data_IF_634275149126
#
_entry.id   IF_634275149126
#
_cell.length_a   1.000
_cell.length_b   1.000
_cell.length_c   1.000
_cell.angle_alpha   90.00
_cell.angle_beta   90.00
_cell.angle_gamma   90.00
#
_symmetry.space_group_name_H-M   'P 1'
#
loop_
_entity.id
_entity.type
_entity.pdbx_description
1 polymer ?
#
# COMPACT_ATOMS: atom_id res chain seq x y z
N UNK A 1 -21.19 4.68 -16.23
CA UNK A 1 -20.54 4.72 -14.98
C UNK A 1 -20.84 5.74 -13.47
N UNK A 2 -21.34 7.16 -14.43
CA UNK A 2 -22.00 8.04 -13.39
C UNK A 2 -22.90 7.47 -11.92
N UNK A 3 -23.81 5.97 -11.75
CA UNK A 3 -24.10 5.03 -10.68
C UNK A 3 -23.36 4.91 -9.55
N UNK A 4 -22.20 4.00 -10.44
CA UNK A 4 -20.79 3.70 -10.10
C UNK A 4 -20.39 4.52 -9.30
N UNK A 5 -20.09 5.70 -9.70
CA UNK A 5 -19.11 7.08 -8.75
C UNK A 5 -19.97 7.34 -7.66
N UNK A 6 -21.11 7.51 -7.56
CA UNK A 6 -22.21 7.85 -6.49
C UNK A 6 -21.90 6.92 -5.39
N UNK A 7 -22.42 5.70 -5.92
CA UNK A 7 -21.98 4.83 -4.86
C UNK A 7 -20.47 4.61 -4.19
N UNK A 8 -19.68 4.49 -5.10
CA UNK A 8 -17.71 4.99 -4.43
C UNK A 8 -17.96 5.93 -3.73
N UNK A 9 -18.28 7.31 -3.60
CA UNK A 9 -18.50 8.49 -2.68
C UNK A 9 -18.96 8.46 -1.67
N UNK A 10 -20.40 7.91 -1.59
CA UNK A 10 -21.05 6.76 -0.62
C UNK A 10 -20.07 5.98 0.51
N UNK A 11 -19.34 5.43 -0.19
CA UNK A 11 -18.33 4.68 0.62
C UNK A 11 -17.38 5.34 1.35
N UNK A 12 -17.13 6.67 1.48
CA UNK A 12 -16.25 7.54 2.23
C UNK A 12 -14.37 7.43 1.76
N UNK A 13 -14.59 6.64 0.40
CA UNK A 13 -13.05 6.93 -0.12
C UNK A 13 -13.22 8.72 -1.13
N UNK A 14 -12.00 8.73 -1.05
CA UNK A 14 -11.73 10.07 -1.66
C UNK A 14 -10.71 9.58 -3.13
N UNK A 15 -10.62 8.38 -3.45
CA UNK A 15 -9.42 8.06 -4.70
C UNK A 15 -10.04 6.47 -5.17
N UNK A 16 -9.83 6.35 -6.12
CA UNK A 16 -9.88 5.17 -7.11
C UNK A 16 -9.03 4.91 -7.74
N UNK A 17 -8.77 3.48 -7.74
CA UNK A 17 -8.10 2.75 -8.27
C UNK A 17 -8.66 2.27 -9.73
N UNK A 18 -8.40 2.71 -10.82
CA UNK A 18 -9.24 2.75 -12.25
C UNK A 18 -8.30 2.16 -13.32
N UNK A 19 -8.79 0.57 -14.03
CA UNK A 19 -8.08 0.08 -14.91
C UNK A 19 -8.56 0.41 -16.38
N UNK A 20 -7.56 1.08 -16.66
CA UNK A 20 -7.64 0.86 -18.45
C UNK A 20 -7.12 -0.29 -19.03
N UNK A 21 -7.54 -1.17 -19.69
CA UNK A 21 -6.98 -2.13 -20.46
C UNK A 21 -6.27 -1.75 -21.98
N UNK A 22 -6.05 -2.61 -22.27
CA UNK A 22 -5.06 -2.19 -23.74
C UNK A 22 -6.39 -2.43 -24.71
N UNK A 23 -6.41 -3.65 -24.63
CA UNK A 23 -7.91 -3.90 -25.80
C UNK A 23 -9.20 -2.87 -25.85
N UNK A 24 -9.11 -2.40 -24.57
CA UNK A 24 -10.59 -1.24 -24.38
C UNK A 24 -9.90 -0.03 -24.90
N UNK A 25 -8.45 0.19 -24.70
CA UNK A 25 -8.12 1.38 -25.34
C UNK A 25 -7.65 1.52 -26.68
N UNK A 26 -7.39 0.54 -27.16
CA UNK A 26 -6.67 0.51 -28.27
C UNK A 26 -7.16 -0.96 -28.99
N UNK A 27 -8.75 -0.84 -29.49
CA UNK A 27 -9.44 -2.01 -29.65
C UNK A 27 -9.14 -2.76 -31.23
N UNK A 28 -8.13 -2.08 -31.62
CA UNK A 28 -7.26 -2.19 -33.37
C UNK A 28 -6.12 -1.56 -33.08
N UNK A 29 -4.86 -2.09 -33.77
CA UNK A 29 -3.85 -1.46 -34.09
C UNK A 29 -3.90 -0.14 -34.72
N UNK A 30 -3.37 0.97 -33.95
CA UNK A 30 -3.66 2.22 -34.24
C UNK A 30 -5.05 2.94 -34.37
N UNK A 31 -6.11 2.29 -33.85
CA UNK A 31 -7.23 2.90 -33.44
C UNK A 31 -7.26 2.98 -31.83
N UNK A 32 -7.05 3.85 -31.31
CA UNK A 32 -7.46 4.83 -30.34
C UNK A 32 -8.55 5.39 -29.48
N UNK A 33 -9.18 5.06 -28.32
CA UNK A 33 -10.30 6.02 -27.85
C UNK A 33 -9.94 6.82 -27.41
N UNK A 34 -9.79 8.04 -27.80
CA UNK A 34 -9.17 9.16 -27.78
C UNK A 34 -10.05 10.04 -26.27
N UNK A 35 -11.57 9.52 -26.16
CA UNK A 35 -12.01 10.22 -25.27
C UNK A 35 -12.32 9.69 -24.34
N UNK A 36 -11.67 8.29 -24.21
CA UNK A 36 -11.34 7.73 -23.14
C UNK A 36 -11.49 8.34 -21.61
N UNK A 37 -9.92 8.41 -21.51
CA UNK A 37 -9.02 9.34 -20.31
C UNK A 37 -9.85 10.26 -20.04
N UNK A 38 -10.59 11.43 -21.14
CA UNK A 38 -10.89 12.65 -20.71
C UNK A 38 -12.40 12.42 -20.15
N UNK A 39 -13.27 11.65 -20.48
CA UNK A 39 -14.35 11.17 -19.89
C UNK A 39 -14.10 10.41 -18.62
N UNK A 40 -13.16 9.25 -18.21
CA UNK A 40 -13.09 9.14 -16.65
C UNK A 40 -12.68 10.02 -15.54
N UNK A 41 -12.03 11.08 -16.55
CA UNK A 41 -11.35 12.31 -15.62
C UNK A 41 -12.50 13.44 -15.60
N UNK A 42 -13.38 13.95 -16.34
CA UNK A 42 -14.82 14.34 -16.19
C UNK A 42 -15.39 13.99 -15.36
N UNK A 43 -15.64 12.97 -15.09
CA UNK A 43 -16.75 12.04 -13.77
C UNK A 43 -16.17 11.67 -13.20
N UNK A 44 -14.45 11.64 -12.80
CA UNK A 44 -14.08 11.98 -11.21
C UNK A 44 -14.31 13.26 -10.77
N UNK A 45 -13.92 14.45 -11.12
CA UNK A 45 -14.35 15.37 -10.96
C UNK A 45 -15.88 16.03 -10.46
N UNK A 46 -16.79 15.56 -11.18
CA UNK A 46 -18.01 15.91 -11.22
C UNK A 46 -18.28 15.46 -9.55
N UNK A 47 -17.97 13.91 -9.74
CA UNK A 47 -18.07 13.47 -8.47
C UNK A 47 -16.98 13.59 -7.10
N UNK A 48 -15.96 14.49 -7.33
CA UNK A 48 -14.97 15.09 -6.38
C UNK A 48 -14.48 14.22 -5.62
N UNK A 49 -14.01 13.09 -6.75
CA UNK A 49 -12.91 11.65 -6.74
C UNK A 49 -11.81 11.96 -7.32
N UNK A 50 -10.43 11.32 -6.66
CA UNK A 50 -9.02 11.53 -7.31
C UNK A 50 -9.08 9.96 -7.95
N UNK A 51 -8.04 10.06 -8.77
CA UNK A 51 -7.88 8.78 -9.40
C UNK A 51 -6.55 8.29 -9.47
N UNK A 52 -6.21 6.95 -9.56
CA UNK A 52 -5.00 6.43 -9.94
C UNK A 52 -5.27 5.68 -11.04
N UNK A 53 -4.80 6.06 -12.38
CA UNK A 53 -5.20 5.31 -13.12
C UNK A 53 -3.86 3.95 -13.40
N UNK A 54 -4.71 2.83 -13.72
CA UNK A 54 -3.91 1.51 -13.69
C UNK A 54 -4.13 1.13 -15.26
N UNK A 55 -2.97 1.01 -15.44
CA UNK A 55 -2.56 0.77 -17.02
C UNK A 55 -2.40 -0.92 -17.59
N UNK A 56 -3.24 -1.68 -18.20
CA UNK A 56 -3.06 -3.14 -18.04
C UNK A 56 -2.86 -3.18 -19.42
N UNK A 57 -1.46 -3.39 -19.91
CA UNK A 57 -0.37 -3.87 -21.09
C UNK A 57 -0.72 -4.90 -21.27
N UNK A 58 0.99 -5.36 -21.72
CA UNK A 58 1.70 -6.78 -21.57
C UNK A 58 1.32 -7.79 -20.45
N UNK A 59 1.19 -7.77 -19.19
CA UNK A 59 1.48 -7.75 -17.97
C UNK A 59 0.29 -7.47 -16.90
N UNK A 60 -0.89 -8.53 -17.19
CA UNK A 60 -1.54 -8.25 -16.03
C UNK A 60 -2.53 -9.74 -15.47
N UNK A 61 -1.62 -9.75 -14.11
CA UNK A 61 -2.14 -10.70 -13.20
C UNK A 61 -0.73 -11.97 -13.98
N UNK A 62 -1.33 -13.59 -13.61
CA UNK A 62 -0.18 -14.89 -14.12
C UNK A 62 -0.72 -14.99 -15.62
N UNK A 63 -1.76 -13.95 -16.67
CA UNK A 63 -1.63 -13.77 -17.87
C UNK A 63 -0.62 -13.08 -18.16
N UNK A 64 0.14 -13.95 -18.80
CA UNK A 64 0.86 -13.22 -19.51
C UNK A 64 0.51 -14.21 -20.85
N UNK A 65 0.50 -12.81 -21.94
CA UNK A 65 0.58 -13.29 -23.18
C UNK A 65 1.77 -14.05 -23.93
N UNK A 66 3.07 -13.93 -23.04
CA UNK A 66 4.32 -14.86 -23.24
C UNK A 66 5.01 -13.85 -24.75
N UNK A 67 4.90 -12.79 -23.99
CA UNK A 67 5.60 -11.70 -25.46
C UNK A 67 6.21 -10.28 -25.13
N UNK A 68 7.13 -10.64 -23.54
CA UNK A 68 7.69 -9.54 -23.16
C UNK A 68 9.23 -9.25 -23.56
N UNK A 69 9.93 -10.26 -24.49
CA UNK A 69 10.85 -10.46 -25.33
C UNK A 69 10.37 -10.23 -27.12
N UNK A 70 9.30 -9.83 -27.68
CA UNK A 70 8.89 -10.07 -29.11
C UNK A 70 8.83 -8.56 -29.36
N UNK A 71 9.61 -7.97 -30.37
CA UNK A 71 10.15 -7.26 -30.50
C UNK A 71 9.10 -6.03 -31.07
N UNK A 72 8.28 -6.65 -32.20
CA UNK A 72 6.88 -5.50 -32.27
C UNK A 72 6.11 -5.77 -31.28
N UNK A 73 5.49 -6.32 -30.56
CA UNK A 73 4.62 -6.51 -29.65
C UNK A 73 5.17 -5.15 -28.64
N UNK A 74 6.35 -5.51 -28.22
CA UNK A 74 7.18 -4.18 -27.45
C UNK A 74 6.83 -3.02 -28.21
N UNK A 75 7.39 -2.67 -29.29
CA UNK A 75 7.22 -1.63 -30.34
C UNK A 75 5.58 -1.34 -29.58
N UNK A 76 4.70 -2.05 -30.19
CA UNK A 76 3.22 -1.65 -29.67
C UNK A 76 2.61 -1.03 -28.71
N UNK A 77 3.08 -1.82 -27.79
CA UNK A 77 3.21 -1.36 -26.15
C UNK A 77 3.48 -0.25 -26.30
N UNK A 78 5.05 0.15 -26.61
CA UNK A 78 5.25 1.86 -26.03
C UNK A 78 4.37 2.71 -26.95
N UNK A 79 4.03 2.22 -28.56
CA UNK A 79 3.33 3.41 -29.25
C UNK A 79 1.69 3.47 -28.55
N UNK A 80 1.22 2.42 -28.18
CA UNK A 80 -0.24 2.78 -27.32
C UNK A 80 0.11 3.22 -25.61
N UNK A 81 1.50 2.72 -25.15
CA UNK A 81 1.78 3.64 -23.91
C UNK A 81 2.07 4.95 -24.23
N UNK A 82 2.37 6.01 -24.79
CA UNK A 82 2.82 7.05 -25.69
C UNK A 82 1.64 7.48 -25.85
N UNK A 83 0.32 7.03 -26.53
CA UNK A 83 -0.45 7.66 -26.98
C UNK A 83 -1.28 7.80 -25.66
N UNK A 84 -1.21 7.27 -24.84
CA UNK A 84 -2.40 6.65 -23.24
C UNK A 84 -2.01 7.70 -22.58
N UNK A 85 -0.58 8.44 -22.53
CA UNK A 85 0.23 9.44 -21.81
C UNK A 85 -0.11 10.69 -22.43
N UNK A 86 -0.44 10.82 -23.67
CA UNK A 86 -0.36 12.15 -24.02
C UNK A 86 -1.94 12.67 -24.05
N UNK A 87 -2.85 11.11 -24.03
CA UNK A 87 -4.65 11.05 -23.37
C UNK A 87 -4.22 11.92 -22.25
N UNK A 88 -3.94 11.53 -21.58
CA UNK A 88 -3.73 11.93 -19.65
C UNK A 88 -3.18 13.89 -19.71
N UNK A 89 -2.47 13.78 -20.26
CA UNK A 89 -1.49 14.76 -19.95
C UNK A 89 -2.95 15.85 -20.73
N UNK A 90 -3.26 15.95 -21.74
CA UNK A 90 -4.68 16.78 -22.31
C UNK A 90 -5.56 16.39 -22.00
N UNK A 91 -6.13 15.72 -20.93
CA UNK A 91 -7.60 15.73 -20.04
C UNK A 91 -7.19 16.07 -18.41
N UNK A 92 -6.05 16.28 -18.41
CA UNK A 92 -5.57 16.90 -17.04
C UNK A 92 -4.30 17.30 -16.78
N UNK A 93 -3.68 18.39 -17.26
CA UNK A 93 -2.77 19.02 -17.26
C UNK A 93 -3.02 20.58 -16.73
N UNK A 94 -2.22 21.01 -15.47
CA UNK A 94 -2.87 21.57 -14.70
C UNK A 94 -3.94 21.49 -13.62
N UNK A 95 -4.29 20.33 -13.57
CA UNK A 95 -5.40 19.64 -12.93
C UNK A 95 -4.63 18.66 -11.73
N UNK A 96 -4.97 18.34 -10.66
CA UNK A 96 -4.27 17.04 -9.57
C UNK A 96 -5.44 16.19 -9.62
N UNK A 97 -6.50 15.98 -10.68
CA UNK A 97 -7.45 14.94 -11.09
C UNK A 97 -6.34 13.15 -10.63
N UNK A 98 -5.58 13.03 -11.42
CA UNK A 98 -4.56 11.70 -11.41
C UNK A 98 -3.48 12.38 -10.47
N UNK A 99 -3.49 11.23 -9.73
CA UNK A 99 -2.68 11.34 -8.36
C UNK A 99 -1.61 10.48 -9.04
N UNK A 100 -1.65 9.31 -9.62
CA UNK A 100 -0.53 7.98 -9.63
C UNK A 100 -0.97 7.50 -10.73
N UNK A 101 0.23 6.81 -11.23
CA UNK A 101 0.21 6.21 -12.57
C UNK A 101 0.79 4.70 -12.35
N UNK A 102 -0.55 3.59 -12.54
CA UNK A 102 -0.05 2.13 -12.04
C UNK A 102 0.58 1.79 -13.41
N UNK A 103 1.63 0.59 -13.79
CA UNK A 103 1.74 -0.07 -15.08
C UNK A 103 1.77 -1.04 -14.72
N UNK A 104 0.83 -2.15 -15.64
CA UNK A 104 0.67 -3.27 -15.52
C UNK A 104 -0.56 -3.65 -14.07
N UNK A 105 -0.38 -4.97 -13.81
CA UNK A 105 -0.53 -5.72 -12.81
C UNK A 105 0.17 -6.81 -12.33
N UNK A 106 0.03 -6.95 -11.30
CA UNK A 106 0.68 -8.46 -10.71
C UNK A 106 2.02 -8.92 -11.60
N UNK A 107 2.85 -7.92 -12.17
CA UNK A 107 4.01 -7.88 -12.72
C UNK A 107 4.66 -9.46 -12.31
N UNK A 108 4.55 -10.34 -13.29
CA UNK A 108 5.31 -11.80 -12.70
C UNK A 108 4.89 -12.88 -13.86
N UNK A 109 6.14 -13.57 -14.89
CA UNK A 109 5.49 -14.91 -15.29
C UNK A 109 4.78 -15.76 -13.86
N UNK A 110 3.89 -16.80 -14.10
CA UNK A 110 3.18 -17.82 -13.47
C UNK A 110 3.75 -19.02 -13.64
N UNK A 111 4.52 -20.11 -12.94
CA UNK A 111 4.91 -21.29 -13.33
C UNK A 111 5.78 -21.34 -14.42
N UNK A 112 6.37 -20.20 -15.12
CA UNK A 112 7.54 -20.39 -15.95
C UNK A 112 8.89 -19.18 -15.80
N UNK A 113 9.90 -19.65 -15.46
CA UNK A 113 10.63 -19.07 -14.54
C UNK A 113 11.66 -18.19 -15.39
N UNK A 114 11.20 -18.58 -17.17
CA UNK A 114 12.05 -17.70 -17.95
C UNK A 114 10.95 -17.89 -19.54
N UNK A 115 11.27 -16.87 -19.93
CA UNK A 115 10.56 -17.00 -21.85
C UNK A 115 11.75 -17.78 -22.40
N UNK A 116 11.31 -18.53 -23.28
CA UNK A 116 11.82 -19.58 -24.15
C UNK A 116 11.72 -19.14 -26.03
N UNK A 117 11.39 -18.12 -26.12
CA UNK A 117 11.34 -17.72 -27.45
C UNK A 117 12.66 -17.67 -28.06
N UNK A 118 12.94 -17.32 -29.61
CA UNK A 118 14.02 -17.36 -30.14
C UNK A 118 14.87 -16.35 -29.59
N UNK A 119 14.15 -14.99 -29.63
CA UNK A 119 14.31 -13.53 -28.95
C UNK A 119 15.58 -13.67 -27.67
N UNK A 120 14.41 -14.54 -26.57
CA UNK A 120 14.45 -14.50 -25.07
C UNK A 120 15.40 -15.52 -25.37
N UNK A 121 16.13 -16.54 -25.90
CA UNK A 121 17.20 -17.64 -25.98
C UNK A 121 18.63 -16.66 -26.52
N UNK A 122 18.29 -15.99 -27.92
CA UNK A 122 19.35 -14.81 -28.12
C UNK A 122 20.02 -14.21 -27.35
N UNK A 123 18.87 -13.27 -26.27
CA UNK A 123 19.06 -12.33 -25.43
C UNK A 123 19.95 -13.11 -23.58
N UNK A 124 19.40 -14.30 -23.52
CA UNK A 124 20.47 -14.71 -22.80
C UNK A 124 21.94 -15.70 -22.96
N UNK A 125 21.88 -16.05 -24.42
CA UNK A 125 23.03 -16.79 -24.65
C UNK A 125 24.06 -15.38 -25.00
N UNK A 126 23.52 -14.01 -25.22
CA UNK A 126 24.80 -12.78 -25.24
C UNK A 126 25.09 -12.93 -23.80
N UNK A 127 24.75 -12.79 -23.15
CA UNK A 127 25.15 -12.62 -21.35
C UNK A 127 24.57 -11.95 -21.21
N UNK A 128 25.29 -11.34 -20.34
CA UNK A 128 24.89 -9.82 -19.12
C UNK A 128 24.90 -8.43 -20.04
N UNK A 129 23.82 -7.75 -20.48
CA UNK A 129 23.51 -6.83 -20.67
C UNK A 129 24.66 -5.40 -20.53
N UNK A 130 25.07 -5.13 -21.21
CA UNK A 130 26.25 -3.95 -20.79
C UNK A 130 25.75 -2.73 -19.62
N UNK A 131 24.55 -2.13 -19.42
CA UNK A 131 23.78 -0.96 -18.58
C UNK A 131 24.15 -2.38 -16.96
N UNK A 132 23.59 -3.83 -17.11
CA UNK A 132 23.71 -4.16 -15.45
C UNK A 132 25.47 -4.57 -15.52
N UNK A 133 26.21 -4.94 -16.53
CA UNK A 133 27.83 -5.04 -16.49
C UNK A 133 28.03 -3.71 -15.98
N UNK A 134 27.80 -2.49 -16.04
CA UNK A 134 28.28 -1.11 -15.47
C UNK A 134 27.79 -1.40 -14.23
N UNK A 135 26.19 -1.49 -13.79
CA UNK A 135 25.97 -1.81 -12.34
C UNK A 135 26.76 -2.60 -11.27
N UNK A 136 27.68 -3.74 -12.27
CA UNK A 136 28.09 -4.81 -11.13
C UNK A 136 29.43 -4.25 -10.98
N UNK A 137 30.18 -3.04 -12.34
CA UNK A 137 31.54 -2.81 -12.24
C UNK A 137 31.56 -1.36 -10.95
N UNK A 138 29.86 -1.24 -10.73
CA UNK A 138 30.10 -0.10 -9.95
C UNK A 138 29.85 -0.54 -8.66
N UNK A 139 29.19 -1.51 -8.47
CA UNK A 139 29.30 -2.26 -6.91
C UNK A 139 30.54 -2.82 -6.81
N UNK A 140 31.49 -3.61 -7.42
CA UNK A 140 33.11 -3.78 -7.32
C UNK A 140 32.18 -5.67 -7.68
N UNK A 141 31.61 -5.98 -8.02
CA UNK A 141 30.85 -7.77 -8.25
C UNK A 141 32.01 -8.34 -9.32
N UNK A 142 31.73 -7.08 -10.45
CA UNK A 142 32.79 -7.33 -11.66
C UNK A 142 34.46 -6.40 -12.17
N UNK A 143 34.90 -6.27 -13.18
CA UNK A 143 36.42 -5.74 -12.83
C UNK A 143 36.11 -4.51 -14.15
N UNK A 144 35.64 -5.65 -15.24
CA UNK A 144 35.32 -4.80 -16.33
C UNK A 144 34.02 -4.70 -17.29
N UNK A 145 33.77 -3.90 -18.43
CA UNK A 145 32.45 -3.81 -18.71
C UNK A 145 33.13 -4.39 -20.07
N UNK A 146 33.99 -4.84 -20.42
CA UNK A 146 34.51 -5.50 -22.08
C UNK A 146 34.69 -7.13 -21.99
N UNK A 147 34.32 -7.53 -20.72
CA UNK A 147 34.33 -8.98 -20.82
C UNK A 147 33.03 -9.79 -20.60
N UNK A 148 32.75 -10.79 -21.56
CA UNK A 148 30.89 -11.34 -21.65
C UNK A 148 31.48 -12.29 -20.70
N UNK A 149 30.28 -12.12 -19.48
CA UNK A 149 29.84 -12.45 -18.54
C UNK A 149 28.75 -13.51 -18.85
N UNK A 150 28.45 -14.84 -18.14
CA UNK A 150 27.12 -15.89 -18.34
C UNK A 150 26.23 -15.40 -17.58
N UNK A 151 25.12 -15.57 -17.09
CA UNK A 151 24.21 -14.97 -16.13
C UNK A 151 24.40 -15.98 -15.15
N UNK A 152 24.96 -17.28 -15.59
CA UNK A 152 25.11 -18.59 -14.27
C UNK A 152 26.04 -18.23 -13.45
N UNK A 153 27.16 -16.84 -13.44
CA UNK A 153 28.31 -16.40 -12.85
C UNK A 153 27.66 -15.85 -11.51
N UNK A 154 26.54 -15.12 -11.59
CA UNK A 154 26.06 -14.20 -10.45
C UNK A 154 24.75 -14.61 -9.83
N UNK A 155 24.73 -16.11 -9.69
CA UNK A 155 23.25 -16.98 -9.43
C UNK A 155 23.71 -18.22 -8.76
N UNK A 156 22.43 -18.60 -8.25
CA UNK A 156 22.38 -20.01 -7.37
C UNK A 156 21.93 -20.65 -7.89
N UNK A 157 22.85 -21.52 -9.04
CA UNK A 157 21.93 -22.32 -9.75
C UNK A 157 20.72 -22.21 -10.82
N UNK A 158 20.44 -22.93 -11.58
CA UNK A 158 19.49 -22.80 -12.96
C UNK A 158 18.40 -21.73 -12.31
N UNK A 159 17.66 -22.30 -11.46
CA UNK A 159 16.25 -21.36 -11.12
C UNK A 159 16.88 -20.13 -10.53
N UNK A 160 17.57 -19.52 -9.95
CA UNK A 160 18.68 -18.67 -9.65
C UNK A 160 18.81 -17.78 -11.07
N UNK A 161 19.63 -18.39 -11.67
CA UNK A 161 19.87 -18.01 -13.25
C UNK A 161 18.55 -17.31 -13.82
N UNK A 162 17.75 -18.02 -14.14
CA UNK A 162 16.55 -18.21 -14.51
C UNK A 162 15.93 -16.62 -14.20
N UNK A 163 15.60 -16.90 -12.78
CA UNK A 163 14.86 -15.52 -12.18
C UNK A 163 15.34 -14.30 -12.44
N UNK A 164 17.15 -14.00 -12.21
CA UNK A 164 18.06 -13.24 -12.48
C UNK A 164 17.57 -12.28 -13.59
N UNK A 165 17.85 -13.01 -14.96
CA UNK A 165 17.53 -12.82 -16.20
C UNK A 165 16.31 -12.80 -16.49
N UNK A 166 15.06 -13.22 -15.77
CA UNK A 166 13.84 -12.71 -16.27
C UNK A 166 13.65 -11.58 -15.74
N UNK A 167 13.95 -11.05 -14.22
CA UNK A 167 13.67 -10.00 -13.20
C UNK A 167 14.32 -8.57 -14.07
N UNK A 168 15.57 -8.94 -14.30
CA UNK A 168 16.49 -7.70 -15.17
C UNK A 168 15.10 -7.23 -15.99
N UNK A 169 14.77 -8.06 -17.22
CA UNK A 169 14.12 -7.61 -18.60
C UNK A 169 13.17 -6.95 -18.19
N UNK A 170 12.38 -7.59 -17.43
CA UNK A 170 11.26 -7.01 -17.07
C UNK A 170 11.01 -6.01 -16.26
N UNK A 171 12.22 -5.94 -15.32
CA UNK A 171 12.53 -4.51 -14.53
C UNK A 171 12.43 -3.42 -15.89
N UNK A 172 13.43 -3.75 -16.76
CA UNK A 172 14.20 -3.24 -17.64
C UNK A 172 12.83 -2.57 -18.55
N UNK A 173 11.92 -3.29 -18.85
CA UNK A 173 10.90 -3.00 -19.99
C UNK A 173 9.68 -2.05 -19.52
N UNK A 174 9.35 -2.78 -17.98
CA UNK A 174 8.37 -1.73 -17.56
C UNK A 174 9.13 -0.47 -17.16
N UNK A 175 10.07 -0.31 -16.74
CA UNK A 175 10.80 0.76 -16.66
C UNK A 175 10.76 1.67 -18.02
N UNK A 176 10.88 1.06 -19.25
CA UNK A 176 11.17 1.51 -20.18
C UNK A 176 9.56 2.46 -20.94
N UNK A 177 8.32 1.64 -19.84
CA UNK A 177 7.09 2.10 -19.94
C UNK A 177 6.97 3.73 -19.41
N UNK A 178 7.59 3.49 -17.79
CA UNK A 178 7.47 4.53 -16.66
C UNK A 178 8.55 5.29 -17.00
N UNK A 179 9.43 5.41 -17.82
CA UNK A 179 9.98 6.92 -18.47
C UNK A 179 9.43 7.59 -19.55
N UNK A 180 8.53 6.65 -20.47
CA UNK A 180 7.59 7.88 -20.92
C UNK A 180 6.75 8.22 -20.26
N UNK A 181 5.87 7.83 -19.38
CA UNK A 181 5.23 8.77 -18.06
C UNK A 181 5.75 9.84 -17.93
N UNK A 182 6.77 9.65 -17.36
CA UNK A 182 7.86 10.36 -16.62
C UNK A 182 8.16 11.75 -17.77
N UNK A 183 8.07 11.61 -19.06
CA UNK A 183 8.63 12.25 -19.99
C UNK A 183 7.39 12.57 -20.46
N UNK A 184 6.38 12.43 -20.44
CA UNK A 184 4.57 13.13 -20.96
C UNK A 184 4.43 13.77 -19.64
N UNK A 185 3.45 12.84 -18.80
CA UNK A 185 3.08 13.74 -17.36
C UNK A 185 3.85 13.09 -15.98
N UNK A 186 4.08 13.66 -15.60
CA UNK A 186 4.88 13.58 -14.41
C UNK A 186 4.35 13.72 -13.17
N UNK A 187 3.67 12.39 -12.84
CA UNK A 187 2.50 11.98 -11.54
C UNK A 187 3.58 10.67 -10.85
N UNK A 188 3.56 10.64 -9.79
CA UNK A 188 4.37 9.34 -9.39
C UNK A 188 3.89 7.81 -10.29
N UNK A 189 4.80 6.98 -10.77
CA UNK A 189 4.80 5.59 -11.09
C UNK A 189 4.73 4.77 -10.38
N UNK A 190 3.64 3.55 -10.37
CA UNK A 190 3.84 2.61 -9.00
C UNK A 190 3.97 0.83 -9.86
N UNK A 191 3.95 0.07 -9.39
CA UNK A 191 4.19 -0.91 -9.75
C UNK A 191 3.20 -1.83 -8.32
N UNK A 192 2.43 -3.02 -8.76
CA UNK A 192 1.63 -3.63 -7.92
C UNK A 192 2.33 -4.96 -7.77
N UNK A 193 2.76 -5.60 -6.61
CA UNK A 193 3.49 -6.38 -6.29
C UNK A 193 2.78 -7.92 -5.85
N UNK A 194 2.91 -8.56 -6.71
CA UNK A 194 2.02 -10.31 -6.61
C UNK A 194 2.55 -11.04 -5.42
N UNK A 195 2.25 -10.50 -4.03
CA UNK A 195 2.40 -11.23 -2.87
C UNK A 195 2.36 -13.24 -3.40
N UNK A 196 3.11 -14.30 -2.54
CA UNK A 196 2.27 -15.32 -2.66
C UNK A 196 1.19 -15.83 -2.73
N UNK A 197 0.55 -16.30 -3.86
CA UNK A 197 -1.13 -17.33 -3.83
C UNK A 197 -0.95 -18.58 -3.91
N UNK A 198 -1.39 -19.13 -3.01
CA UNK A 198 -2.27 -20.59 -3.57
C UNK A 198 -1.98 -21.02 -5.42
N UNK A 199 -2.15 -20.43 -5.99
CA UNK A 199 -1.78 -20.54 -7.44
C UNK A 199 -0.74 -20.52 -8.30
N UNK A 200 0.57 -20.87 -7.58
CA UNK A 200 2.13 -21.02 -8.03
C UNK A 200 2.73 -19.77 -7.80
N UNK A 201 4.06 -20.27 -8.37
CA UNK A 201 5.02 -19.28 -8.21
C UNK A 201 5.08 -18.34 -9.02
N UNK A 202 5.60 -17.03 -9.08
CA UNK A 202 5.47 -16.07 -9.80
C UNK A 202 7.27 -15.45 -9.93
N UNK A 203 7.08 -15.15 -10.94
CA UNK A 203 8.89 -15.07 -11.31
C UNK A 203 8.93 -13.67 -12.23
N UNK A 204 10.08 -13.05 -11.53
CA UNK A 204 10.76 -11.35 -12.23
C UNK A 204 9.56 -10.12 -11.97
N UNK A 205 8.50 -10.88 -10.95
CA UNK A 205 7.92 -9.28 -10.08
C UNK A 205 8.52 -8.74 -8.99
N UNK A 206 8.42 -7.37 -8.71
CA UNK A 206 8.62 -6.63 -7.73
C UNK A 206 8.69 -7.17 -5.95
N UNK A 207 9.29 -8.56 -6.29
CA UNK A 207 9.41 -8.87 -4.55
C UNK A 207 10.15 -8.83 -3.78
N UNK A 208 10.27 -9.16 -2.28
CA UNK A 208 11.50 -8.64 -1.72
C UNK A 208 12.69 -9.06 -1.95
N UNK A 209 12.84 -10.73 -2.35
CA UNK A 209 13.99 -11.16 -2.82
C UNK A 209 14.75 -10.37 -4.05
N UNK A 210 13.67 -10.12 -5.07
CA UNK A 210 14.25 -9.71 -6.22
C UNK A 210 14.26 -7.97 -6.19
N UNK A 211 13.64 -6.91 -5.06
CA UNK A 211 13.41 -5.85 -5.47
C UNK A 211 14.97 -5.22 -5.52
N UNK A 212 16.24 -5.48 -5.09
CA UNK A 212 17.52 -5.31 -5.37
C UNK A 212 17.89 -5.15 -7.22
N UNK A 213 16.82 -5.98 -8.00
CA UNK A 213 17.39 -5.29 -9.60
C UNK A 213 16.68 -4.14 -9.80
N UNK A 214 14.76 -4.53 -9.45
CA UNK A 214 14.09 -3.92 -9.73
C UNK A 214 14.33 -2.02 -9.10
N UNK A 215 14.97 -1.71 -8.29
CA UNK A 215 15.57 -0.35 -7.88
C UNK A 215 16.35 0.51 -9.30
N UNK A 216 17.70 -0.64 -9.26
CA UNK A 216 18.92 -0.10 -10.11
C UNK A 216 18.27 -0.13 -11.32
N UNK A 217 17.34 -0.74 -11.71
CA UNK A 217 16.72 -1.01 -13.29
C UNK A 217 15.47 -0.39 -13.57
N UNK A 218 14.67 -0.28 -12.48
CA UNK A 218 13.85 0.65 -13.00
C UNK A 218 13.27 1.99 -12.07
N UNK A 219 14.57 2.81 -12.19
CA UNK A 219 14.24 4.27 -11.48
C UNK A 219 13.01 5.12 -12.07
N UNK A 220 12.44 5.41 -12.88
CA UNK A 220 11.38 5.46 -13.06
C UNK A 220 10.43 4.99 -12.62
N UNK A 221 10.19 4.44 -11.66
CA UNK A 221 9.37 3.46 -10.27
C UNK A 221 9.23 4.22 -9.67
N UNK A 222 8.27 4.79 -9.08
CA UNK A 222 8.45 5.80 -7.55
C UNK A 222 7.94 4.58 -6.27
N UNK A 223 7.14 4.05 -6.84
CA UNK A 223 6.50 2.87 -5.49
C UNK A 223 5.97 1.76 -6.04
N UNK A 224 6.75 0.58 -5.44
CA UNK A 224 6.33 -0.80 -5.33
C UNK A 224 5.24 -1.44 -4.25
N UNK A 225 3.96 -1.37 -4.67
CA UNK A 225 2.94 -1.43 -3.60
C UNK A 225 2.46 -2.94 -3.50
N UNK A 226 2.70 -3.41 -2.08
CA UNK A 226 2.12 -4.60 -2.23
C UNK A 226 0.78 -4.92 -2.13
N UNK A 227 0.66 -6.29 -3.10
CA UNK A 227 -1.01 -6.65 -2.97
C UNK A 227 -1.24 -7.63 -2.15
N UNK A 228 -1.83 -7.52 -1.39
CA UNK A 228 -2.01 -8.83 0.07
C UNK A 228 -3.59 -9.47 -0.34
N UNK A 229 -3.48 -10.31 -0.66
CA UNK A 229 -4.82 -11.36 -0.41
C UNK A 229 -5.05 -12.27 0.71
N UNK A 230 -5.87 -12.54 1.51
CA UNK A 230 -5.90 -12.92 2.85
C UNK A 230 -6.58 -14.39 2.58
N UNK A 231 -6.09 -16.09 2.33
CA UNK A 231 -6.49 -16.78 1.66
C UNK A 231 -7.81 -17.16 2.89
N UNK A 232 -7.62 -17.44 4.33
CA UNK A 232 -8.53 -17.59 5.36
C UNK A 232 -9.64 -17.03 5.97
N UNK A 233 -10.11 -16.49 4.76
CA UNK A 233 -11.40 -15.87 4.46
C UNK A 233 -13.04 -16.39 4.95
N UNK A 234 -12.58 -17.68 4.19
CA UNK A 234 -13.56 -18.55 4.01
C UNK A 234 -13.98 -19.61 5.32
N UNK A 235 -12.80 -19.43 6.38
CA UNK A 235 -12.90 -20.50 7.29
C UNK A 235 -13.71 -19.60 8.24
N UNK A 236 -13.11 -18.22 8.23
CA UNK A 236 -13.57 -17.21 9.50
C UNK A 236 -15.36 -16.49 8.99
N UNK A 237 -15.78 -16.49 8.04
CA UNK A 237 -16.74 -16.89 7.52
C UNK A 237 -17.53 -17.98 7.62
N UNK A 238 -17.44 -18.92 7.86
CA UNK A 238 -18.16 -20.05 8.25
C UNK A 238 -18.46 -20.29 9.87
N UNK A 239 -17.18 -19.72 10.98
CA UNK A 239 -16.96 -19.73 12.23
C UNK A 239 -18.11 -18.36 12.92
N UNK A 240 -17.67 -17.40 12.25
CA UNK A 240 -18.16 -16.26 12.77
C UNK A 240 -19.47 -15.27 12.08
N UNK A 241 -19.99 -15.45 11.09
CA UNK A 241 -20.69 -14.92 10.10
C UNK A 241 -19.95 -13.59 10.13
N UNK A 242 -20.25 -12.99 8.80
CA UNK A 242 -19.95 -12.17 8.10
C UNK A 242 -18.64 -11.37 9.16
N UNK A 243 -17.95 -11.30 8.90
CA UNK A 243 -16.69 -10.20 9.48
C UNK A 243 -15.82 -9.95 8.17
N UNK A 244 -15.57 -8.69 7.16
CA UNK A 244 -15.08 -8.45 6.65
C UNK A 244 -14.04 -7.49 7.50
N UNK A 245 -12.65 -8.13 7.82
CA UNK A 245 -11.86 -8.12 8.42
C UNK A 245 -10.81 -7.25 8.10
N UNK A 246 -10.97 -7.51 6.64
CA UNK A 246 -9.57 -6.81 5.52
C UNK A 246 -9.39 -4.89 6.16
N UNK A 247 -10.72 -4.75 5.90
CA UNK A 247 -10.77 -2.82 6.24
C UNK A 247 -9.65 -2.32 7.27
N UNK A 248 -9.80 -3.50 8.55
CA UNK A 248 -9.12 -2.42 9.77
C UNK A 248 -7.67 -2.53 9.38
N UNK A 249 -7.10 -3.25 8.42
CA UNK A 249 -5.80 -3.23 7.63
C UNK A 249 -5.44 -1.58 7.75
N UNK A 250 -5.89 -1.35 6.92
CA UNK A 250 -6.04 0.49 6.60
C UNK A 250 -5.63 1.17 8.00
N UNK A 251 -5.82 1.40 9.00
CA UNK A 251 -5.10 1.45 10.38
C UNK A 251 -4.06 0.97 10.87
N UNK A 252 -3.77 -0.15 10.68
CA UNK A 252 -2.20 -0.59 10.53
C UNK A 252 -1.27 -0.05 9.34
N UNK A 253 -1.66 0.07 8.22
CA UNK A 253 -1.29 0.76 6.61
C UNK A 253 -0.54 1.78 7.21
N UNK A 254 -1.64 2.50 7.37
CA UNK A 254 -1.21 4.00 8.05
C UNK A 254 -0.45 4.29 9.34
N UNK A 255 -0.74 3.89 10.15
CA UNK A 255 -0.34 4.08 11.74
C UNK A 255 1.34 3.21 11.76
N UNK A 256 1.24 1.91 11.27
CA UNK A 256 2.47 1.44 11.66
C UNK A 256 3.28 1.69 10.34
N UNK A 257 3.20 1.38 8.83
CA UNK A 257 4.03 1.20 7.75
C UNK A 257 3.95 3.02 6.88
N UNK A 258 3.41 3.91 7.49
CA UNK A 258 3.24 4.97 7.28
C UNK A 258 2.90 5.09 5.56
N UNK A 259 1.86 4.78 5.50
CA UNK A 259 1.30 4.39 4.20
C UNK A 259 0.79 5.39 3.76
N UNK A 260 0.81 5.86 2.18
CA UNK A 260 0.28 7.36 1.53
C UNK A 260 -0.65 6.88 1.07
N UNK A 261 -1.22 5.57 0.46
CA UNK A 261 -2.36 5.18 0.02
C UNK A 261 -2.44 3.82 0.55
N UNK A 262 -3.69 3.59 0.58
CA UNK A 262 -4.18 1.95 0.43
C UNK A 262 -6.16 1.95 -0.79
N UNK A 263 -5.59 0.87 -1.17
CA UNK A 263 -6.56 0.94 -2.06
C UNK A 263 -7.41 -0.74 -1.80
N UNK A 264 -8.86 -0.45 -1.56
CA UNK A 264 -9.56 -1.52 -1.85
C UNK A 264 -10.04 -2.00 -2.56
N UNK A 265 -9.94 -3.14 -2.96
CA UNK A 265 -10.27 -3.75 -4.41
C UNK A 265 -12.19 -4.52 -4.51
N UNK A 266 -12.43 -4.40 -5.25
CA UNK A 266 -13.86 -4.78 -5.58
C UNK A 266 -15.16 -4.42 -4.63
N UNK A 267 -14.47 -3.38 -4.05
CA UNK A 267 -15.42 -1.84 -3.33
C UNK A 267 -17.04 -1.77 -4.49
N UNK A 268 -16.47 -1.97 -5.75
CA UNK A 268 -18.29 -2.19 -6.70
C UNK A 268 -19.27 -2.86 -6.55
N UNK A 269 -19.10 -4.27 -6.23
CA UNK A 269 -19.94 -5.23 -6.09
C UNK A 269 -20.44 -5.27 -4.67
N UNK A 270 -19.53 -4.33 -4.01
CA UNK A 270 -20.12 -3.81 -2.32
C UNK A 270 -21.34 -3.51 -1.73
N UNK A 271 -22.96 -4.32 -2.26
CA UNK A 271 -24.21 -3.94 -2.23
C UNK A 271 -24.37 -2.68 -0.95
N UNK A 272 -24.18 -1.36 -1.67
CA UNK A 272 -23.95 0.12 -1.30
C UNK A 272 -25.86 0.20 -0.72
N UNK A 273 -26.28 -0.71 0.25
CA UNK A 273 -27.73 -0.35 0.76
C UNK A 273 -28.08 -0.41 2.28
N UNK A 274 -26.81 -0.52 2.52
CA UNK A 274 -26.68 0.04 4.16
C UNK A 274 -25.72 1.25 4.77
N UNK A 275 -26.41 2.31 5.06
CA UNK A 275 -25.70 3.23 5.40
C UNK A 275 -24.29 3.00 6.49
N UNK A 276 -24.29 1.65 6.99
CA UNK A 276 -23.43 0.78 8.21
C UNK A 276 -22.35 -0.49 7.43
N UNK A 277 -21.96 0.39 5.96
CA UNK A 277 -20.74 -0.42 5.74
C UNK A 277 -19.83 -0.03 6.56
N UNK A 278 -18.86 -0.90 7.07
CA UNK A 278 -17.80 -0.99 7.42
C UNK A 278 -16.69 -0.62 6.94
N UNK A 279 -16.84 0.14 5.58
CA UNK A 279 -15.76 0.84 5.01
C UNK A 279 -16.00 2.41 4.84
N UNK A 280 -17.19 2.60 4.98
CA UNK A 280 -17.59 4.31 5.57
C UNK A 280 -17.58 4.06 6.99
N UNK A 281 -18.05 3.54 8.03
CA UNK A 281 -17.44 3.80 9.43
C UNK A 281 -15.75 3.82 10.01
N UNK A 282 -15.19 2.93 8.90
CA UNK A 282 -13.26 3.08 8.95
C UNK A 282 -12.85 4.47 8.53
N UNK A 283 -13.31 4.66 7.00
CA UNK A 283 -12.78 5.84 6.37
C UNK A 283 -13.26 7.21 7.23
N UNK A 284 -14.45 7.40 7.51
CA UNK A 284 -14.75 8.06 8.46
C UNK A 284 -14.27 9.04 9.61
N UNK A 285 -13.75 7.60 10.09
CA UNK A 285 -13.07 7.82 11.44
C UNK A 285 -11.79 8.32 11.45
N UNK A 286 -10.87 7.44 10.33
CA UNK A 286 -9.69 7.31 9.88
C UNK A 286 -9.25 8.77 9.73
N UNK A 287 -10.36 9.51 8.74
CA UNK A 287 -10.20 11.13 8.31
C UNK A 287 -10.18 11.65 9.69
N UNK A 288 -10.74 11.74 10.60
CA UNK A 288 -10.26 12.73 11.83
C UNK A 288 -9.04 12.73 12.16
N UNK A 289 -8.51 11.20 12.09
CA UNK A 289 -7.15 10.93 12.77
C UNK A 289 -6.15 11.66 11.73
N UNK A 290 -6.38 12.02 10.44
CA UNK A 290 -5.55 12.42 9.36
C UNK A 290 -4.71 13.57 9.98
N UNK A 291 -5.07 14.67 10.21
CA UNK A 291 -4.33 15.68 10.62
C UNK A 291 -3.59 15.60 11.51
N UNK A 292 -3.55 14.67 12.61
CA UNK A 292 -2.93 13.88 13.60
C UNK A 292 -1.88 13.44 12.99
N UNK A 293 -1.75 12.56 12.47
CA UNK A 293 -1.28 11.38 11.84
C UNK A 293 -0.49 12.27 10.94
N UNK A 294 -0.66 13.81 10.13
CA UNK A 294 0.56 14.08 8.96
C UNK A 294 1.59 14.98 10.24
N UNK A 295 0.81 15.63 11.08
CA UNK A 295 1.88 16.29 11.47
C UNK A 295 2.57 15.09 12.29
N UNK A 296 2.34 14.30 12.86
CA UNK A 296 3.04 13.30 14.12
C UNK A 296 4.07 13.02 13.09
N UNK A 297 4.08 12.75 11.43
CA UNK A 297 4.67 12.47 10.53
C UNK A 297 5.81 13.09 9.90
N UNK A 298 5.55 14.37 9.49
CA UNK A 298 6.19 15.69 9.66
C UNK A 298 7.20 15.81 10.73
N UNK A 299 7.01 15.61 11.82
CA UNK A 299 7.61 16.16 13.12
C UNK A 299 8.58 14.85 13.43
N UNK A 300 8.56 13.95 12.55
CA UNK A 300 9.54 13.16 12.61
C UNK A 300 9.30 11.55 14.11
N UNK A 301 8.10 11.73 14.48
CA UNK A 301 7.99 11.27 15.89
C UNK A 301 7.79 9.12 15.47
N UNK A 302 8.63 8.58 15.96
CA UNK A 302 8.79 7.59 15.45
C UNK A 302 7.74 6.77 15.65
N UNK A 303 6.28 6.93 16.66
CA UNK A 303 5.53 6.36 17.62
C UNK A 303 4.33 6.34 17.03
N UNK A 304 4.12 6.00 15.71
CA UNK A 304 2.76 6.14 15.68
C UNK A 304 2.72 4.58 15.27
N UNK A 305 1.86 3.54 15.77
CA UNK A 305 2.03 2.45 15.96
C UNK A 305 0.33 2.12 16.52
N UNK A 306 -0.29 1.32 15.52
CA UNK A 306 -1.37 -0.18 15.54
C UNK A 306 -1.39 -1.32 14.76
N UNK A 307 -2.15 -2.05 15.79
CA UNK A 307 -1.98 -3.38 15.25
C UNK A 307 -3.50 -3.47 14.90
N UNK A 308 -3.54 -4.33 13.80
CA UNK A 308 -5.30 -5.18 13.48
C UNK A 308 -4.41 -6.65 13.02
N UNK A 309 -4.99 -7.27 13.24
CA UNK A 309 -5.01 -8.96 12.84
C UNK A 309 -5.11 -9.67 14.39
N UNK A 310 -6.04 -10.43 13.91
CA UNK A 310 -6.32 -11.39 15.00
C UNK A 310 -5.10 -13.09 15.18
N UNK A 311 -4.19 -12.59 14.24
CA UNK A 311 -3.39 -14.20 14.12
C UNK A 311 -2.13 -13.55 14.88
N UNK A 312 -1.33 -12.22 14.84
CA UNK A 312 -0.21 -11.98 14.47
C UNK A 312 0.56 -11.22 15.56
N UNK A 313 -0.55 -9.80 16.00
CA UNK A 313 -0.19 -9.43 17.02
C UNK A 313 -1.19 -8.54 18.00
N UNK A 314 -1.70 -9.23 18.92
CA UNK A 314 -2.96 -8.95 19.80
C UNK A 314 -2.12 -8.10 21.23
N UNK A 315 -0.82 -8.02 20.69
CA UNK A 315 -0.13 -7.05 22.12
C UNK A 315 1.16 -6.28 20.95
N UNK A 316 1.37 -5.17 20.69
CA UNK A 316 2.45 -4.30 20.69
C UNK A 316 3.14 -3.57 21.75
N UNK A 317 4.14 -3.48 21.17
CA UNK A 317 5.23 -2.67 22.39
C UNK A 317 5.78 -1.25 20.92
N UNK A 318 5.91 -0.41 22.07
CA UNK A 318 6.71 0.91 21.30
C UNK A 318 7.02 1.90 22.65
N UNK A 319 7.72 3.03 22.39
CA UNK A 319 8.77 3.52 23.46
C UNK A 319 8.47 5.11 23.59
N UNK A 320 7.48 5.45 24.08
CA UNK A 320 7.06 7.26 23.67
C UNK A 320 7.85 7.81 25.51
N UNK A 321 8.89 8.92 25.00
CA UNK A 321 9.21 9.63 25.63
C UNK A 321 10.41 8.55 27.11
N UNK A 322 10.02 8.98 28.02
CA UNK A 322 10.37 7.87 29.54
C UNK A 322 9.59 6.80 29.42
N UNK A 323 8.35 6.50 28.83
CA UNK A 323 7.60 5.43 28.81
C UNK A 323 7.92 4.16 27.72
N UNK A 324 7.73 3.02 28.28
CA UNK A 324 7.33 1.84 27.73
C UNK A 324 5.85 1.72 27.35
N UNK A 325 5.42 1.66 26.30
CA UNK A 325 4.13 1.48 26.05
C UNK A 325 3.83 0.15 25.55
N UNK A 326 2.45 -0.70 26.31
CA UNK A 326 2.52 -1.68 25.42
C UNK A 326 0.91 -1.42 25.53
N UNK A 327 0.38 -1.60 24.18
CA UNK A 327 -0.81 -1.97 23.73
C UNK A 327 -1.38 -3.17 23.80
N UNK A 328 -2.35 -3.68 24.19
CA UNK A 328 -3.10 -4.93 23.80
C UNK A 328 -4.62 -5.11 23.24
N UNK A 329 -5.12 -5.92 22.52
CA UNK A 329 -5.95 -5.63 22.10
C UNK A 329 -7.13 -6.99 22.31
N UNK A 330 -7.94 -7.06 22.66
CA UNK A 330 -8.58 -8.66 23.44
C UNK A 330 -8.70 -9.21 21.90
N UNK A 331 -8.59 -10.25 21.90
CA UNK A 331 -9.35 -11.39 21.12
C UNK A 331 -10.75 -11.87 21.77
N UNK A 332 -12.00 -10.97 21.90
CA UNK A 332 -13.15 -10.80 22.41
C UNK A 332 -14.20 -10.92 20.95
N UNK A 333 -15.21 -10.33 21.95
CA UNK A 333 -16.88 -10.22 21.00
C UNK A 333 -16.64 -9.03 19.51
N UNK A 334 -15.54 -8.41 19.83
CA UNK A 334 -15.32 -7.76 18.98
C UNK A 334 -13.56 -7.60 18.79
N UNK A 335 -13.33 -7.28 17.41
CA UNK A 335 -12.07 -6.93 16.80
C UNK A 335 -11.78 -5.14 17.24
N UNK A 336 -10.33 -5.33 17.46
CA UNK A 336 -9.54 -4.34 17.69
C UNK A 336 -9.02 -3.65 16.45
N UNK A 337 -9.15 -2.39 16.91
CA UNK A 337 -8.21 -1.30 15.55
C UNK A 337 -7.71 0.10 15.78
N UNK A 338 -7.24 1.15 15.67
CA UNK A 338 -7.13 2.26 16.29
C UNK A 338 -6.01 3.13 15.81
N UNK A 339 -5.63 4.31 15.78
CA UNK A 339 -4.64 5.35 16.50
C UNK A 339 -4.00 5.20 17.47
N UNK A 340 -2.49 5.24 17.60
CA UNK A 340 -1.62 5.70 18.90
C UNK A 340 -0.58 6.93 18.56
N UNK A 341 -0.87 7.66 18.75
CA UNK A 341 -0.17 8.82 18.25
C UNK A 341 0.68 9.56 19.42
N UNK A 342 2.16 9.86 19.72
CA UNK A 342 2.40 10.40 21.05
C UNK A 342 2.63 11.97 20.55
N UNK A 343 2.53 12.69 22.11
CA UNK A 343 1.98 13.84 21.44
C UNK A 343 3.01 14.46 22.79
N UNK A 344 4.25 14.23 23.36
CA UNK A 344 5.53 14.56 23.88
C UNK A 344 4.52 14.26 25.62
N UNK A 345 5.58 14.85 26.07
CA UNK A 345 4.82 14.95 27.89
C UNK A 345 3.93 13.88 28.33
N UNK A 346 4.75 12.54 28.21
CA UNK A 346 4.14 11.50 28.50
C UNK A 346 2.37 11.06 27.83
N UNK A 347 2.26 12.20 27.16
CA UNK A 347 0.61 12.28 26.46
C UNK A 347 0.39 10.96 25.21
N UNK A 348 -0.23 10.16 25.02
CA UNK A 348 -0.75 9.63 23.66
C UNK A 348 -1.58 10.33 23.25
N UNK A 349 -2.33 10.34 22.24
CA UNK A 349 -3.66 10.65 21.88
C UNK A 349 -3.91 9.05 21.01
N UNK A 350 -5.27 8.96 21.39
CA UNK A 350 -5.42 7.67 21.19
C UNK A 350 -6.93 7.54 20.14
N UNK A 351 -7.22 6.85 18.60
CA UNK A 351 -8.48 6.69 18.18
C UNK A 351 -8.72 5.20 17.90
N UNK A 352 -9.99 4.44 18.32
CA UNK A 352 -9.58 3.48 18.19
C UNK A 352 -10.92 2.73 18.61
N UNK A 353 -10.95 1.52 18.74
CA UNK A 353 -12.03 0.83 19.42
C UNK A 353 -11.12 -0.58 19.90
N UNK A 354 -11.85 -1.36 21.78
CA UNK A 354 -10.75 -2.54 22.46
C UNK A 354 -9.19 -2.54 22.57
N UNK A 355 -8.76 -0.95 22.73
CA UNK A 355 -7.88 -1.44 23.15
C UNK A 355 -7.59 -0.93 24.14
N UNK A 356 -6.72 -1.79 25.02
CA UNK A 356 -6.11 -1.52 26.33
C UNK A 356 -4.72 -0.70 26.27
N UNK A 357 -4.10 0.16 27.09
CA UNK A 357 -3.01 0.90 27.07
C UNK A 357 -2.34 0.68 28.32
N UNK A 358 -0.88 0.28 28.95
CA UNK A 358 -0.38 0.32 29.82
C UNK A 358 1.04 0.89 29.86
N UNK A 359 1.92 1.52 30.62
CA UNK A 359 2.64 2.74 30.07
C UNK A 359 4.20 1.78 31.68
N UNK A 360 5.32 1.43 31.33
CA UNK A 360 6.23 1.50 32.35
C UNK A 360 7.21 2.29 32.07
N UNK A 361 7.91 3.26 33.50
CA UNK A 361 8.75 3.97 33.14
C UNK A 361 9.47 3.08 33.05
N UNK A 362 10.64 3.88 32.26
CA UNK A 362 11.67 3.66 31.80
C UNK A 362 13.06 3.66 32.79
N UNK A 363 12.86 4.90 33.19
CA UNK A 363 13.72 4.90 34.81
C UNK A 363 13.44 4.25 35.97
N UNK A 364 14.66 3.35 36.29
CA UNK A 364 14.65 2.29 37.25
C UNK A 364 14.24 3.31 38.83
N UNK A 365 14.12 4.34 38.96
CA UNK A 365 14.00 5.20 40.14
C UNK A 365 12.49 4.96 40.19
N UNK A 366 11.49 4.99 39.23
CA UNK A 366 10.28 5.33 39.03
C UNK A 366 9.66 3.73 39.73
N UNK A 367 9.33 3.61 40.73
CA UNK A 367 8.23 2.60 41.76
C UNK A 367 7.06 2.44 41.02
N UNK A 368 6.77 2.83 40.47
CA UNK A 368 5.39 3.06 39.89
C UNK A 368 4.99 3.84 39.10
N UNK A 369 4.24 3.26 37.93
CA UNK A 369 3.82 4.05 36.84
C UNK A 369 2.12 4.54 37.01
N UNK A 370 1.48 5.49 36.77
CA UNK A 370 0.36 5.69 36.59
C UNK A 370 -0.37 6.45 35.94
N UNK A 371 -1.66 6.17 35.93
CA UNK A 371 -2.41 7.13 34.39
C UNK A 371 -3.05 8.38 35.50
N UNK A 372 -2.29 9.59 34.78
CA UNK A 372 -2.53 10.86 35.25
C UNK A 372 -4.07 11.52 34.80
N UNK A 373 -4.22 11.58 33.77
CA UNK A 373 -5.58 11.73 33.16
C UNK A 373 -5.70 10.58 32.09
N UNK A 374 -7.01 10.18 31.75
CA UNK A 374 -7.74 9.51 30.79
C UNK A 374 -8.69 10.41 30.34
N UNK A 375 -9.10 10.95 29.12
CA UNK A 375 -10.08 11.60 28.81
C UNK A 375 -10.75 10.87 27.42
N UNK A 376 -12.47 11.06 27.47
CA UNK A 376 -12.56 11.16 26.02
C UNK A 376 -12.66 12.41 25.31
N UNK A 377 -12.21 12.43 24.21
CA UNK A 377 -12.40 13.56 23.14
C UNK A 377 -13.42 13.78 21.91
N UNK A 378 -13.54 14.67 21.53
CA UNK A 378 -14.30 14.39 20.44
C UNK A 378 -13.95 16.31 19.39
N UNK A 379 -13.79 16.03 17.59
CA UNK A 379 -13.72 17.03 17.30
C UNK A 379 -14.53 17.98 17.21
N UNK A 380 -14.38 19.35 17.17
CA UNK A 380 -15.48 20.35 16.76
C UNK A 380 -15.58 20.52 15.15
N UNK A 381 -16.45 21.70 14.75
CA UNK A 381 -16.78 21.60 13.42
C UNK A 381 -15.11 22.50 12.92
N UNK A 382 -14.50 23.00 13.60
CA UNK A 382 -12.98 23.39 13.21
C UNK A 382 -11.86 22.34 13.25
N UNK A 383 -12.10 21.08 13.31
CA UNK A 383 -11.09 19.65 13.65
C UNK A 383 -10.26 20.08 14.61
N UNK A 384 -10.48 20.92 16.12
CA UNK A 384 -10.15 20.95 17.19
C UNK A 384 -10.76 19.81 18.49
N UNK A 385 -9.75 19.11 18.79
CA UNK A 385 -9.91 18.68 20.22
C UNK A 385 -10.92 19.09 21.23
N UNK A 386 -11.97 18.56 21.64
CA UNK A 386 -12.59 19.10 22.81
C UNK A 386 -13.00 18.13 23.77
N UNK A 387 -12.70 18.39 24.86
CA UNK A 387 -12.63 17.06 26.47
C UNK A 387 -14.00 16.84 26.04
N UNK A 388 -15.25 15.75 25.92
CA UNK A 388 -16.20 15.34 26.26
C UNK A 388 -16.50 15.08 27.65
N UNK A 389 -15.46 13.57 28.29
CA UNK A 389 -15.56 13.33 29.16
C UNK A 389 -14.34 13.16 29.72
N UNK A 390 -14.10 13.16 31.30
CA UNK A 390 -12.79 12.27 31.58
C UNK A 390 -13.39 11.36 32.83
N UNK A 391 -12.49 10.37 32.30
CA UNK A 391 -12.72 8.75 32.98
C UNK A 391 -12.05 8.71 34.32
N UNK A 392 -12.98 8.41 35.64
CA UNK A 392 -12.71 7.98 36.44
C UNK A 392 -12.33 6.67 36.95
N UNK A 393 -11.90 6.05 37.95
CA UNK A 393 -11.60 5.27 38.35
C UNK A 393 -11.79 3.37 38.08
N UNK A 394 -13.20 3.78 38.13
CA UNK A 394 -13.86 2.62 38.17
C UNK A 394 -13.97 2.33 36.48
N UNK A 395 -14.00 3.10 35.70
CA UNK A 395 -13.81 3.23 34.15
C UNK A 395 -12.72 2.96 33.41
N UNK A 396 -11.80 3.47 33.85
CA UNK A 396 -9.50 2.63 34.17
C UNK A 396 -10.25 1.45 34.47
N UNK A 397 -9.27 0.61 34.52
CA UNK A 397 -9.21 -0.72 34.94
C UNK A 397 -8.29 -0.16 36.33
N UNK A 398 -8.69 0.83 37.01
CA UNK A 398 -7.72 1.25 38.01
C UNK A 398 -6.94 1.88 37.30
N UNK A 399 -6.07 2.92 38.94
CA UNK A 399 -5.06 4.01 38.07
C UNK A 399 -3.59 3.64 36.82
N UNK A 400 -3.60 2.02 36.68
CA UNK A 400 -2.18 1.83 35.71
C UNK A 400 -3.08 1.31 34.04
N UNK A 401 -4.20 1.05 33.82
CA UNK A 401 -4.55 0.45 32.39
C UNK A 401 -5.59 1.71 32.10
N UNK A 402 -5.83 1.91 30.96
CA UNK A 402 -6.26 2.73 30.19
C UNK A 402 -7.10 1.93 29.28
N UNK A 403 -8.56 2.25 28.82
CA UNK A 403 -9.38 0.96 28.46
C UNK A 403 -10.43 1.63 27.28
N UNK A 404 -10.37 1.78 26.36
CA UNK A 404 -11.23 1.51 25.26
C UNK A 404 -12.17 0.76 25.11
N UNK A 405 -13.55 0.13 25.02
CA UNK A 405 -14.40 -0.70 25.22
C UNK A 405 -15.01 -0.96 23.57
N UNK A 406 -15.32 -2.05 23.32
CA UNK A 406 -15.27 -2.88 22.78
C UNK A 406 -16.64 -2.21 21.34
N UNK A 407 -17.55 -1.87 22.05
CA UNK A 407 -18.83 -1.04 21.45
C UNK A 407 -18.70 0.19 21.00
N UNK A 408 -17.61 0.73 20.97
CA UNK A 408 -17.23 2.69 20.41
C UNK A 408 -15.86 2.81 20.15
N UNK A 409 -15.75 2.88 18.50
CA UNK A 409 -14.71 3.76 18.72
C UNK A 409 -14.48 5.11 19.26
N UNK A 410 -13.58 5.78 19.48
CA UNK A 410 -13.79 7.21 20.27
C UNK A 410 -12.14 7.72 19.97
N UNK A 411 -11.71 8.95 19.85
CA UNK A 411 -11.16 9.45 20.24
C UNK A 411 -10.92 9.90 21.83
N UNK A 412 -9.45 9.13 22.59
CA UNK A 412 -9.06 9.32 23.94
C UNK A 412 -7.67 9.78 23.52
N UNK A 413 -7.49 10.86 25.07
CA UNK A 413 -6.37 11.20 25.75
C UNK A 413 -5.83 10.23 26.61
N UNK A 414 -4.78 9.84 26.72
CA UNK A 414 -3.74 9.32 28.05
C UNK A 414 -2.96 9.92 28.31
N UNK A 415 -2.50 10.55 29.59
CA UNK A 415 -1.17 10.96 30.09
C UNK A 415 -0.84 10.11 31.36
N UNK A 416 0.30 9.73 31.45
CA UNK A 416 0.73 8.74 32.28
C UNK A 416 1.96 9.34 33.07
N UNK A 417 2.50 9.26 34.50
CA UNK A 417 3.20 9.59 35.18
C UNK A 417 3.91 8.61 36.55
N UNK A 418 4.68 8.99 36.20
CA UNK A 418 5.94 8.00 37.37
C UNK A 418 6.13 8.63 38.75
N UNK A 419 5.70 7.49 39.67
CA UNK A 419 6.27 7.62 40.78
C UNK A 419 6.94 7.17 41.22
N UNK A 420 8.13 8.25 41.70
CA UNK A 420 9.62 7.97 42.35
C UNK A 420 8.89 7.42 44.17
N UNK A 421 10.01 6.91 44.38
CA UNK A 421 9.66 6.38 45.83
C UNK A 421 10.19 7.74 46.77
#
# INVERSE_FOLDING_TARGET
MARKWQGIKALGVNTVLLAVTWEVFEPKEGQFKRDLVASLVAQARETDIRVILSRFGSMKGSVNNGKSFHPPFIAAEKAAFAEFEQQIEAADAGYDTILMLQIGSEIAYLNWSRDICDAALAAFDNGIPADYLEFLVRSGSVLSVADVHAWEEFANGPEGTDELFTTYHIASHINSLAKIAKETYSVPVIVNVALEQAQGRKHGGPRSETLHLWKPFAPYIHIYAPQMFHDDYSKILQAHGQCDDNIRLLWSAFGTYAAIVVVLLNIEDSGTRSLESQILQHTTFLRQAVPFLLDAQDQGQPQIRIATHIWELNKMHFTSGEFYITINMRINRCMGYGLAISQGNSKLLLFGQNIEIKAKSRNDDVFSTRILSFRELELDEQGVLQIRRTFNADEARGPKVARIRCQTSMIAEVQFHGINN
#
